data_IF_935570746625
#
_entry.id   IF_935570746625
#
_cell.length_a   1.000
_cell.length_b   1.000
_cell.length_c   1.000
_cell.angle_alpha   90.00
_cell.angle_beta   90.00
_cell.angle_gamma   90.00
#
_symmetry.space_group_name_H-M   'P 1'
#
loop_
_entity.id
_entity.type
_entity.pdbx_description
1 polymer ?
#
# COMPACT_ATOMS: atom_id res chain seq x y z
N UNK A 1 5.13 1.05 -35.49
CA UNK A 1 6.07 2.01 -35.78
C UNK A 1 5.90 3.01 -33.99
N UNK A 2 5.63 2.07 -32.82
CA UNK A 2 5.11 2.59 -31.66
C UNK A 2 6.55 2.44 -30.94
N UNK A 3 7.28 1.88 -30.87
CA UNK A 3 8.18 2.00 -29.95
C UNK A 3 9.21 2.98 -30.15
N UNK A 4 9.40 3.97 -30.90
CA UNK A 4 10.27 4.88 -31.17
C UNK A 4 9.68 6.45 -30.10
N UNK A 5 8.26 6.40 -30.48
CA UNK A 5 7.68 7.21 -29.07
C UNK A 5 8.41 7.33 -27.95
N UNK A 6 8.36 6.22 -27.06
CA UNK A 6 8.34 6.45 -25.92
C UNK A 6 9.77 6.44 -25.38
N UNK A 7 10.86 6.22 -26.59
CA UNK A 7 12.63 6.33 -25.84
C UNK A 7 12.54 8.10 -26.37
N UNK A 8 11.54 9.01 -27.06
CA UNK A 8 12.04 10.23 -27.23
C UNK A 8 11.46 11.08 -26.10
N UNK A 9 11.08 10.87 -25.05
CA UNK A 9 10.50 11.65 -23.72
C UNK A 9 12.18 11.43 -23.03
N UNK A 10 12.37 10.17 -22.71
CA UNK A 10 13.48 9.91 -21.61
C UNK A 10 14.66 10.71 -21.87
N UNK A 11 15.20 11.42 -23.74
CA UNK A 11 16.48 11.73 -23.42
C UNK A 11 15.53 13.47 -24.01
N UNK A 12 15.02 14.09 -23.66
CA UNK A 12 14.22 15.32 -24.41
C UNK A 12 13.65 16.44 -23.29
N UNK A 13 13.12 14.99 -22.22
CA UNK A 13 12.49 15.70 -20.75
C UNK A 13 12.10 14.81 -19.97
N UNK A 14 13.75 14.31 -18.66
CA UNK A 14 13.46 13.54 -18.01
C UNK A 14 11.97 13.82 -16.93
N UNK A 15 11.95 14.96 -16.69
CA UNK A 15 10.51 15.21 -15.89
C UNK A 15 9.31 15.89 -16.70
N UNK A 16 9.32 14.91 -17.31
CA UNK A 16 7.77 14.85 -18.53
C UNK A 16 6.93 14.31 -17.03
N UNK A 17 6.65 13.61 -16.55
CA UNK A 17 5.83 13.56 -15.41
C UNK A 17 4.97 14.48 -14.44
N UNK A 18 6.13 14.83 -13.69
CA UNK A 18 6.01 16.17 -13.02
C UNK A 18 5.34 17.27 -13.73
N UNK A 19 5.58 17.69 -14.67
CA UNK A 19 5.24 19.09 -15.66
C UNK A 19 3.80 18.79 -16.00
N UNK A 20 3.62 17.25 -16.48
CA UNK A 20 2.36 17.15 -17.38
C UNK A 20 1.37 17.04 -15.94
N UNK A 21 1.42 16.21 -14.72
CA UNK A 21 0.46 16.92 -13.53
C UNK A 21 0.28 18.24 -13.41
N UNK A 22 1.64 18.68 -12.87
CA UNK A 22 1.97 20.02 -12.41
C UNK A 22 0.86 21.11 -13.23
N UNK A 23 0.67 20.63 -14.54
CA UNK A 23 0.37 21.92 -15.43
C UNK A 23 -1.40 21.26 -15.80
N UNK A 24 -1.74 19.98 -15.48
CA UNK A 24 -2.87 19.46 -15.61
C UNK A 24 -3.68 20.21 -14.71
N UNK A 25 -3.14 20.13 -13.33
CA UNK A 25 -3.60 20.70 -12.04
C UNK A 25 -3.49 22.55 -11.75
N UNK A 26 -3.02 22.76 -12.73
CA UNK A 26 -2.75 24.32 -13.01
C UNK A 26 -3.45 24.83 -14.05
N UNK A 27 -3.91 23.97 -14.71
CA UNK A 27 -5.31 24.38 -16.31
C UNK A 27 -6.51 23.87 -15.37
N UNK A 28 -6.79 23.23 -14.11
CA UNK A 28 -7.77 22.87 -13.34
C UNK A 28 -8.24 21.85 -14.14
N UNK A 29 -7.60 20.54 -14.68
CA UNK A 29 -7.54 19.53 -15.83
C UNK A 29 -7.31 19.03 -14.32
N UNK A 30 -8.18 18.41 -13.38
CA UNK A 30 -8.13 17.45 -12.11
C UNK A 30 -7.69 15.99 -12.74
N UNK A 31 -6.50 15.09 -12.36
CA UNK A 31 -6.83 14.16 -12.30
C UNK A 31 -7.32 13.39 -11.16
N UNK A 32 -8.36 12.19 -11.63
CA UNK A 32 -9.30 11.26 -10.67
C UNK A 32 -9.24 10.06 -10.81
N UNK A 33 -9.43 9.16 -9.91
CA UNK A 33 -9.57 7.77 -9.49
C UNK A 33 -10.87 7.31 -8.78
N UNK A 34 -11.22 5.99 -9.35
CA UNK A 34 -12.29 5.61 -8.50
C UNK A 34 -11.73 4.92 -7.54
N UNK A 35 -11.58 4.64 -6.44
CA UNK A 35 -11.54 3.60 -5.24
C UNK A 35 -12.75 2.54 -5.35
N UNK A 36 -12.00 1.54 -5.81
CA UNK A 36 -12.65 0.27 -5.53
C UNK A 36 -12.16 -1.09 -4.77
N UNK A 37 -12.75 -1.95 -3.86
CA UNK A 37 -12.20 -2.36 -3.25
C UNK A 37 -12.83 -4.09 -3.68
N UNK A 38 -12.03 -5.37 -3.61
CA UNK A 38 -12.54 -6.45 -3.71
C UNK A 38 -13.12 -7.28 -1.76
N UNK A 39 -14.31 -7.51 -1.85
CA UNK A 39 -14.20 -7.88 -0.43
C UNK A 39 -14.54 -10.17 -0.95
N UNK A 40 -13.66 -10.35 0.28
CA UNK A 40 -13.72 -11.89 0.53
C UNK A 40 -14.32 -12.37 1.71
N UNK A 41 -14.65 -12.90 2.45
CA UNK A 41 -14.80 -13.67 3.68
C UNK A 41 -13.60 -14.74 4.04
N UNK A 42 -13.70 -14.75 5.17
CA UNK A 42 -12.72 -16.12 6.02
C UNK A 42 -12.70 -17.55 5.31
N UNK A 43 -13.80 -17.94 4.96
CA UNK A 43 -14.27 -18.78 4.47
C UNK A 43 -14.01 -18.94 3.35
N UNK A 44 -13.99 -17.95 2.28
CA UNK A 44 -13.47 -17.93 0.94
C UNK A 44 -12.19 -18.33 0.56
N UNK A 45 -11.89 -17.54 1.98
CA UNK A 45 -9.88 -17.43 1.73
C UNK A 45 -9.60 -18.82 2.17
N UNK A 46 -9.95 -19.39 2.92
CA UNK A 46 -9.65 -20.61 3.54
C UNK A 46 -9.82 -21.89 2.51
N UNK A 47 -10.80 -21.38 1.41
CA UNK A 47 -11.30 -22.26 0.17
C UNK A 47 -10.42 -22.13 -0.88
N UNK A 48 -10.03 -21.05 -0.87
CA UNK A 48 -8.88 -20.70 -2.19
C UNK A 48 -7.29 -21.28 -1.56
N UNK A 49 -7.31 -21.30 0.23
CA UNK A 49 -6.03 -21.89 0.18
C UNK A 49 -4.86 -21.00 0.75
N UNK A 50 -4.13 -21.09 1.60
CA UNK A 50 -3.08 -20.49 2.65
C UNK A 50 -2.13 -20.24 1.68
N UNK A 51 -1.73 -20.75 0.60
CA UNK A 51 -0.65 -20.48 -0.53
C UNK A 51 -0.76 -19.38 -1.69
N UNK A 52 -2.66 -19.78 -2.03
CA UNK A 52 -2.62 -18.01 -2.82
C UNK A 52 -3.23 -16.64 -2.36
N UNK A 53 -4.13 -16.66 -0.68
CA UNK A 53 -4.19 -15.66 -0.36
C UNK A 53 -3.20 -14.99 0.09
N UNK A 54 -1.99 -15.60 0.60
CA UNK A 54 -0.61 -14.64 0.91
C UNK A 54 0.66 -14.39 -0.11
N UNK A 55 0.33 -14.52 -1.44
CA UNK A 55 0.71 -14.40 -2.13
C UNK A 55 1.19 -13.08 -2.30
N UNK A 56 1.55 -12.14 -3.09
CA UNK A 56 1.49 -10.84 -3.64
C UNK A 56 1.43 -10.55 -4.99
N UNK A 57 2.01 -11.97 -5.66
CA UNK A 57 1.58 -12.11 -7.19
C UNK A 57 0.95 -12.67 -8.00
N UNK A 58 0.00 -12.83 -7.02
CA UNK A 58 -1.91 -13.40 -7.06
C UNK A 58 -2.85 -12.42 -7.16
N UNK A 59 -3.48 -12.65 -8.03
CA UNK A 59 -4.99 -11.79 -8.30
C UNK A 59 -6.12 -12.39 -7.72
N UNK A 60 -6.82 -11.47 -7.73
CA UNK A 60 -8.18 -12.28 -7.46
C UNK A 60 -8.71 -12.08 -8.83
N UNK A 61 -9.48 -12.67 -9.17
CA UNK A 61 -10.92 -12.85 -10.21
C UNK A 61 -11.84 -12.19 -10.25
N UNK A 62 -11.69 -10.62 -11.16
CA UNK A 62 -12.98 -10.05 -10.92
C UNK A 62 -14.46 -10.19 -10.87
N UNK A 63 -14.71 -11.40 -12.08
CA UNK A 63 -15.50 -12.07 -12.09
C UNK A 63 -16.45 -12.96 -10.75
N UNK A 64 -15.52 -13.54 -10.07
CA UNK A 64 -15.55 -14.23 -8.55
C UNK A 64 -16.05 -12.94 -7.52
N UNK A 65 -14.95 -12.15 -7.59
CA UNK A 65 -14.89 -10.87 -6.50
C UNK A 65 -14.70 -10.03 -7.52
N UNK A 66 -16.58 -9.05 -7.82
CA UNK A 66 -16.33 -8.02 -8.44
C UNK A 66 -15.94 -6.86 -7.29
N UNK A 67 -15.37 -5.84 -7.83
CA UNK A 67 -15.34 -4.51 -7.30
C UNK A 67 -16.03 -4.00 -7.29
N UNK A 68 -16.21 -3.31 -5.76
CA UNK A 68 -17.55 -2.40 -5.16
C UNK A 68 -16.63 -1.14 -5.09
N UNK A 69 -16.95 -0.36 -5.76
CA UNK A 69 -16.67 1.17 -5.61
C UNK A 69 -17.63 1.91 -3.96
N UNK A 70 -16.12 2.59 -3.64
CA UNK A 70 -16.21 3.12 -2.43
C UNK A 70 -16.24 4.39 -2.25
N UNK A 71 -15.15 4.97 -3.01
CA UNK A 71 -15.14 6.37 -3.05
C UNK A 71 -14.33 6.92 -4.66
N UNK A 72 -14.16 8.37 -5.02
CA UNK A 72 -13.33 8.96 -5.50
C UNK A 72 -12.08 9.70 -4.84
N UNK A 73 -10.69 9.63 -5.58
CA UNK A 73 -10.20 10.34 -5.41
C UNK A 73 -9.65 11.41 -6.25
N UNK A 74 -9.44 12.89 -5.99
CA UNK A 74 -9.12 13.69 -6.87
C UNK A 74 -8.01 14.58 -6.82
N UNK A 75 -6.65 14.68 -7.24
CA UNK A 75 -5.95 15.86 -7.54
C UNK A 75 -6.39 17.40 -7.72
N UNK A 76 -6.39 18.01 -6.46
CA UNK A 76 -6.73 19.74 -7.20
C UNK A 76 -6.17 20.59 -6.41
N UNK A 77 -4.92 20.10 -6.07
CA UNK A 77 -4.50 21.03 -5.66
C UNK A 77 -2.47 20.53 -5.81
N UNK A 78 -1.72 21.84 -6.56
CA UNK A 78 -0.21 21.96 -6.56
C UNK A 78 0.69 22.41 -4.98
N UNK A 79 1.48 22.23 -5.11
CA UNK A 79 2.84 21.81 -4.49
C UNK A 79 3.11 23.18 -4.09
N UNK A 80 3.55 24.13 -2.48
CA UNK A 80 4.01 25.62 -3.19
C UNK A 80 5.34 25.20 -2.87
N UNK A 81 5.68 24.00 -2.36
CA UNK A 81 7.32 23.64 -1.90
C UNK A 81 7.39 22.08 -2.27
N UNK A 82 8.15 22.01 -3.27
CA UNK A 82 8.34 20.58 -3.51
C UNK A 82 9.11 20.01 -2.42
N UNK A 83 10.56 20.50 -2.04
CA UNK A 83 10.85 19.77 -0.60
C UNK A 83 10.29 19.14 0.42
N UNK A 84 9.82 20.42 0.76
CA UNK A 84 8.68 20.48 1.92
C UNK A 84 7.97 19.20 1.93
N UNK A 85 7.09 19.23 1.21
CA UNK A 85 5.68 18.82 0.79
C UNK A 85 6.29 17.49 -0.09
N UNK A 86 7.35 17.38 -0.67
CA UNK A 86 7.37 15.68 -1.68
C UNK A 86 8.53 15.24 -1.69
N UNK A 87 9.71 15.81 -1.36
CA UNK A 87 11.05 14.96 -0.93
C UNK A 87 11.15 14.65 0.68
N UNK A 88 10.01 15.32 1.42
CA UNK A 88 9.74 14.86 3.14
C UNK A 88 9.15 13.98 3.17
N UNK A 89 8.38 14.01 2.22
CA UNK A 89 6.82 12.62 2.22
C UNK A 89 7.46 11.85 2.81
N UNK A 90 6.31 10.73 3.58
CA UNK A 90 6.34 9.52 4.04
C UNK A 90 5.50 8.58 4.65
N UNK A 91 5.26 7.84 3.58
CA UNK A 91 4.53 6.71 3.39
C UNK A 91 5.02 5.53 3.99
N UNK A 92 4.25 5.14 5.00
CA UNK A 92 4.45 3.64 6.04
C UNK A 92 2.80 3.30 5.55
N UNK A 93 3.39 1.72 5.75
CA UNK A 93 1.48 0.95 5.39
C UNK A 93 1.74 0.47 6.99
N UNK A 94 2.89 0.75 7.86
CA UNK A 94 2.22 0.40 9.48
C UNK A 94 0.74 1.38 9.88
N UNK A 95 0.70 2.59 9.27
CA UNK A 95 0.16 3.68 9.83
C UNK A 95 -1.15 3.91 9.30
N UNK A 96 -2.32 2.37 10.06
CA UNK A 96 -3.38 1.99 9.85
C UNK A 96 -4.28 2.83 10.59
N UNK A 97 -5.49 3.03 10.19
CA UNK A 97 -6.64 3.20 11.32
C UNK A 97 -7.43 2.18 11.72
N UNK A 98 -8.22 2.51 12.96
CA UNK A 98 -8.46 1.05 13.32
C UNK A 98 -9.59 0.76 12.40
N UNK A 99 -10.01 -0.53 12.72
CA UNK A 99 -11.26 -1.22 11.27
C UNK A 99 -10.15 -2.04 10.31
N UNK A 100 -9.05 -1.21 9.61
CA UNK A 100 -7.90 -1.67 8.41
C UNK A 100 -6.67 -2.46 9.25
N UNK A 101 -6.41 -3.77 9.48
CA UNK A 101 -5.54 -4.38 9.60
C UNK A 101 -4.48 -4.74 8.61
N UNK A 102 -3.32 -5.18 8.87
CA UNK A 102 -2.59 -6.06 7.96
C UNK A 102 -3.31 -7.77 8.23
N UNK A 103 -2.98 -7.63 6.50
CA UNK A 103 -3.01 -9.63 6.45
C UNK A 103 -1.65 -9.93 6.16
N UNK A 104 -1.88 -11.28 6.33
CA UNK A 104 -0.75 -12.37 6.29
C UNK A 104 0.18 -12.70 5.43
N UNK A 105 0.36 -11.82 4.32
CA UNK A 105 1.25 -11.81 3.52
C UNK A 105 2.35 -11.50 3.87
N UNK A 106 3.97 -11.95 3.62
CA UNK A 106 5.33 -11.89 3.60
C UNK A 106 5.74 -11.04 3.25
N UNK A 107 5.29 -10.61 2.25
CA UNK A 107 6.07 -8.97 1.99
C UNK A 107 5.59 -7.84 2.47
N UNK A 108 4.23 -7.85 2.99
CA UNK A 108 3.57 -6.56 3.75
C UNK A 108 4.25 -6.61 4.95
N UNK A 109 4.74 -7.74 5.91
CA UNK A 109 5.25 -7.91 7.12
C UNK A 109 5.92 -7.34 7.08
N UNK A 110 7.00 -7.46 6.20
CA UNK A 110 8.50 -6.80 6.31
C UNK A 110 8.38 -5.42 6.31
N UNK A 111 6.96 -5.05 5.02
CA UNK A 111 6.87 -3.22 4.80
C UNK A 111 6.22 -2.97 6.05
N UNK A 112 5.56 -3.23 7.10
CA UNK A 112 5.23 -2.47 8.30
C UNK A 112 6.24 -1.88 9.43
N UNK A 113 7.44 -3.09 8.74
CA UNK A 113 8.70 -2.16 10.26
C UNK A 113 9.41 -1.65 8.69
N UNK A 114 9.61 -2.09 7.85
CA UNK A 114 11.01 -1.58 6.72
C UNK A 114 10.54 0.32 6.61
N UNK A 115 9.66 0.48 6.39
CA UNK A 115 9.42 1.80 5.88
C UNK A 115 9.53 2.87 7.06
N UNK A 116 9.69 2.72 8.35
CA UNK A 116 9.37 3.62 9.98
C UNK A 116 10.92 3.45 9.98
N UNK A 117 11.56 2.63 9.83
CA UNK A 117 13.24 2.42 9.54
C UNK A 117 13.57 2.79 9.00
N UNK A 118 13.53 2.95 7.06
CA UNK A 118 14.54 3.87 6.53
C UNK A 118 13.85 5.26 6.80
N UNK A 119 12.18 5.75 7.38
CA UNK A 119 12.09 7.33 7.35
C UNK A 119 13.09 7.76 8.02
N UNK A 120 13.64 7.12 9.89
CA UNK A 120 14.10 7.60 10.79
C UNK A 120 15.49 7.62 10.12
N UNK A 121 16.19 6.99 9.48
CA UNK A 121 17.43 7.19 8.44
C UNK A 121 17.07 8.16 7.31
N UNK A 122 16.78 8.43 6.76
CA UNK A 122 16.47 9.16 5.39
C UNK A 122 16.19 10.75 6.56
N UNK A 123 15.17 10.87 7.37
CA UNK A 123 15.29 12.29 7.37
C UNK A 123 15.24 12.39 9.38
N UNK A 124 15.13 11.47 9.92
CA UNK A 124 16.16 11.26 11.50
C UNK A 124 14.83 11.50 12.09
N UNK A 125 15.18 11.21 13.59
CA UNK A 125 14.04 11.04 14.58
C UNK A 125 14.16 12.74 14.52
N UNK A 126 12.60 12.84 15.34
CA UNK A 126 12.18 14.63 15.28
C UNK A 126 11.72 14.65 17.18
N UNK A 127 12.21 16.15 17.09
CA UNK A 127 11.99 16.69 18.38
C UNK A 127 11.66 18.34 17.86
N UNK A 128 10.71 18.56 17.52
CA UNK A 128 10.60 19.84 17.23
C UNK A 128 8.90 20.19 18.06
N UNK A 129 8.49 20.10 18.49
CA UNK A 129 7.61 20.79 19.79
C UNK A 129 7.91 20.73 20.88
N UNK A 130 6.89 20.78 21.57
CA UNK A 130 7.33 21.08 23.20
C UNK A 130 7.82 19.26 24.09
N UNK A 131 7.71 18.29 23.04
CA UNK A 131 8.45 16.97 23.80
C UNK A 131 7.85 16.77 24.66
N UNK A 132 6.14 16.76 24.62
CA UNK A 132 5.13 16.34 25.70
C UNK A 132 5.43 16.98 26.78
N UNK A 133 6.12 18.06 27.49
CA UNK A 133 6.75 19.29 28.24
C UNK A 133 6.87 18.72 29.40
N UNK A 134 6.17 19.09 30.72
CA UNK A 134 6.44 18.56 31.96
C UNK A 134 5.48 17.19 32.40
N UNK A 135 4.68 16.74 31.17
CA UNK A 135 4.07 15.42 31.53
C UNK A 135 5.22 13.59 31.82
N UNK A 136 4.27 13.23 32.74
CA UNK A 136 4.80 12.10 33.34
C UNK A 136 4.94 11.01 31.85
N UNK A 137 6.56 10.68 31.47
CA UNK A 137 7.20 10.04 30.28
C UNK A 137 7.03 8.45 30.56
N UNK A 138 5.91 8.04 31.77
CA UNK A 138 5.90 6.21 31.75
C UNK A 138 4.22 6.30 31.78
N UNK A 139 4.15 4.78 31.38
CA UNK A 139 2.86 4.45 31.52
C UNK A 139 2.71 2.87 32.22
N UNK A 140 2.01 2.53 33.00
CA UNK A 140 0.82 3.20 33.36
C UNK A 140 1.52 4.20 34.83
N UNK A 141 0.56 5.16 34.67
CA UNK A 141 0.57 5.80 35.99
C UNK A 141 -0.22 6.30 36.64
N UNK A 142 -0.57 7.03 37.79
CA UNK A 142 -1.74 7.70 38.11
C UNK A 142 -1.53 8.96 38.10
N UNK A 143 -0.75 10.12 37.56
CA UNK A 143 -1.35 11.15 36.77
C UNK A 143 -2.18 11.93 35.65
N UNK A 144 -1.56 11.14 34.62
CA UNK A 144 -2.51 11.43 33.68
C UNK A 144 -3.34 9.86 33.76
N UNK A 145 -4.41 10.51 33.35
CA UNK A 145 -5.87 9.40 33.43
C UNK A 145 -5.63 8.69 31.96
N UNK A 146 -4.13 8.78 31.27
CA UNK A 146 -4.80 7.92 29.98
C UNK A 146 -4.88 6.40 29.98
N UNK A 147 -5.17 5.58 29.43
CA UNK A 147 -5.85 4.24 29.61
C UNK A 147 -5.93 3.68 28.10
N UNK A 148 -5.53 2.47 27.71
CA UNK A 148 -5.41 2.26 26.21
C UNK A 148 -7.39 1.44 26.26
N UNK A 149 -7.70 2.16 24.87
CA UNK A 149 -8.88 2.19 24.42
C UNK A 149 -9.09 0.61 24.10
N UNK A 150 -9.73 -0.22 25.24
CA UNK A 150 -10.12 -1.71 24.30
C UNK A 150 -11.07 -1.37 23.20
N UNK A 151 -11.99 -0.30 22.57
CA UNK A 151 -12.53 -0.58 21.48
C UNK A 151 -11.50 -0.68 20.55
N UNK A 152 -10.91 -0.35 20.41
CA UNK A 152 -9.91 -0.38 19.22
C UNK A 152 -9.04 -1.52 19.65
N UNK A 153 -8.98 -2.41 19.69
CA UNK A 153 -8.61 -3.27 19.99
C UNK A 153 -8.51 -4.27 18.44
N UNK A 154 -7.21 -4.90 18.03
CA UNK A 154 -6.88 -5.35 16.69
C UNK A 154 -7.64 -7.00 16.66
N UNK A 155 -8.23 -7.09 15.41
CA UNK A 155 -9.01 -8.44 15.43
C UNK A 155 -7.98 -9.67 15.57
N UNK A 156 -8.60 -10.72 16.08
CA UNK A 156 -7.67 -12.03 16.64
C UNK A 156 -8.00 -13.08 15.02
N UNK A 157 -7.04 -13.34 15.06
CA UNK A 157 -7.08 -14.88 14.16
C UNK A 157 -6.35 -15.83 14.94
N UNK A 158 -6.58 -16.99 14.86
CA UNK A 158 -6.42 -17.95 14.82
C UNK A 158 -5.27 -18.97 13.99
N UNK A 159 -3.93 -19.05 13.91
CA UNK A 159 -2.80 -19.26 13.27
C UNK A 159 -2.77 -21.27 13.52
N UNK A 160 -3.30 -21.85 12.64
CA UNK A 160 -3.32 -23.54 12.67
C UNK A 160 -1.95 -23.70 12.10
N UNK A 161 -1.27 -23.11 11.73
CA UNK A 161 0.37 -23.45 11.07
C UNK A 161 1.19 -24.66 12.36
N UNK A 162 1.18 -25.99 12.06
CA UNK A 162 1.74 -26.68 12.87
C UNK A 162 3.14 -26.16 13.24
N UNK A 163 4.24 -25.70 12.77
CA UNK A 163 5.72 -24.93 12.87
C UNK A 163 6.10 -23.72 13.00
N UNK A 164 6.53 -23.18 13.95
CA UNK A 164 7.29 -21.74 13.68
C UNK A 164 8.78 -22.58 12.91
N UNK A 165 8.98 -21.99 11.37
CA UNK A 165 9.40 -22.43 10.73
C UNK A 165 10.13 -21.47 9.52
N UNK A 166 11.11 -20.92 8.92
CA UNK A 166 11.42 -20.51 7.33
C UNK A 166 10.72 -21.32 6.36
N UNK A 167 8.82 -21.21 6.33
CA UNK A 167 8.30 -22.11 5.37
C UNK A 167 9.01 -21.74 3.87
N UNK A 168 9.83 -22.69 3.25
CA UNK A 168 10.22 -22.32 1.42
C UNK A 168 8.56 -22.00 0.72
N UNK A 169 8.30 -21.22 -0.48
CA UNK A 169 7.69 -20.97 -1.54
C UNK A 169 7.78 -20.80 -2.55
N UNK A 170 8.85 -21.06 -3.54
CA UNK A 170 9.40 -21.41 -4.31
C UNK A 170 8.67 -21.86 -5.58
N UNK A 171 8.11 -23.28 -4.98
CA UNK A 171 7.38 -24.22 -6.40
C UNK A 171 6.24 -23.96 -6.10
N UNK A 172 5.79 -22.87 -5.42
CA UNK A 172 3.78 -22.81 -5.76
C UNK A 172 3.74 -22.33 -7.24
N UNK A 173 2.70 -22.26 -7.96
CA UNK A 173 2.08 -22.13 -8.95
C UNK A 173 2.85 -20.44 -9.41
N UNK A 174 3.81 -20.52 -10.32
CA UNK A 174 3.98 -19.51 -10.95
C UNK A 174 3.47 -19.18 -12.06
N UNK A 175 2.59 -19.45 -12.96
CA UNK A 175 2.82 -19.92 -14.28
C UNK A 175 1.11 -19.07 -15.01
N UNK A 176 0.16 -19.76 -14.03
CA UNK A 176 -1.43 -19.87 -14.44
C UNK A 176 -1.72 -18.47 -14.97
N UNK A 177 -1.65 -18.02 -13.92
CA UNK A 177 -2.09 -16.20 -14.12
C UNK A 177 -1.41 -15.51 -14.94
N UNK A 178 -0.19 -15.56 -15.27
CA UNK A 178 0.64 -15.21 -16.37
C UNK A 178 -0.16 -15.98 -17.52
N UNK A 179 -0.21 -16.59 -17.92
CA UNK A 179 -0.46 -17.76 -19.22
C UNK A 179 -2.19 -17.31 -19.38
N UNK A 180 -3.25 -17.24 -18.13
CA UNK A 180 -3.99 -16.41 -18.90
C UNK A 180 -4.34 -14.87 -19.23
N UNK A 181 -3.24 -14.40 -18.52
CA UNK A 181 -3.23 -13.01 -19.01
C UNK A 181 -2.78 -12.65 -20.54
N UNK A 182 -2.05 -13.41 -20.68
CA UNK A 182 -0.83 -13.82 -22.05
C UNK A 182 -2.42 -14.27 -22.96
N UNK A 183 -3.36 -14.98 -22.42
CA UNK A 183 -3.71 -15.73 -23.87
C UNK A 183 -5.31 -15.41 -23.48
N UNK A 184 -5.87 -14.65 -22.43
CA UNK A 184 -6.76 -14.36 -22.09
C UNK A 184 -6.87 -12.33 -22.37
N UNK A 185 -6.29 -11.31 -21.95
CA UNK A 185 -6.21 -10.03 -21.72
C UNK A 185 -5.47 -9.59 -22.91
N UNK A 186 -4.51 -9.94 -22.86
CA UNK A 186 -4.00 -9.09 -24.06
C UNK A 186 -4.39 -9.67 -25.58
N UNK A 187 -4.67 -8.56 -25.93
CA UNK A 187 -5.05 -8.30 -27.42
C UNK A 187 -3.86 -8.68 -28.20
N UNK A 188 -4.25 -9.62 -30.03
CA UNK A 188 -3.02 -10.19 -30.69
C UNK A 188 -1.52 -9.03 -30.80
N UNK A 189 -2.34 -7.69 -30.91
CA UNK A 189 -0.70 -6.84 -31.26
C UNK A 189 -0.47 -5.92 -29.75
N UNK A 190 -0.64 -6.53 -28.65
CA UNK A 190 -0.27 -6.47 -27.34
C UNK A 190 0.75 -7.97 -26.85
N UNK A 191 0.49 -8.97 -28.14
CA UNK A 191 1.48 -10.04 -26.92
C UNK A 191 3.19 -9.60 -28.28
#
# INVERSE_FOLDING_TARGET
MKLIAKFHFLGTDPDYAIRDLFNAIASKNFASWTFSVQIMTNQQAENLGITFIHKLCKGLSHAVYPNVEVSKLVLDRNLENYFAEVEQLAFSPSNMVPIIGPYPNKMLQTRLFAYNGTHRHRDGPYCFDNNGGGMPNYFANSFLKAKDNLKYIEHRDQVTIPDIDRHESANEDNYTQVANFWQKVLKEDEK
#
